data_IF_543538427135
#
_entry.id   IF_543538427135
#
_cell.length_a   1.000
_cell.length_b   1.000
_cell.length_c   1.000
_cell.angle_alpha   90.00
_cell.angle_beta   90.00
_cell.angle_gamma   90.00
#
_symmetry.space_group_name_H-M   'P 1'
#
loop_
_entity.id
_entity.type
_entity.pdbx_description
1 polymer ?
#
# COMPACT_ATOMS: atom_id res chain seq x y z
N UNK A 1 8.79 -14.20 -1.37
CA UNK A 1 9.92 -14.04 -0.99
C UNK A 1 10.72 -14.19 -2.59
N UNK A 2 11.40 -12.85 -3.32
CA UNK A 2 12.41 -13.07 -4.53
C UNK A 2 13.50 -13.96 -4.20
N UNK A 3 14.22 -14.73 -5.80
CA UNK A 3 15.33 -15.25 -5.27
C UNK A 3 16.39 -14.63 -6.11
N UNK A 4 17.44 -14.84 -6.21
CA UNK A 4 18.66 -14.17 -6.90
C UNK A 4 18.40 -14.79 -8.30
N UNK A 5 18.50 -13.76 -9.22
CA UNK A 5 18.58 -14.22 -10.83
C UNK A 5 16.93 -14.89 -10.77
N UNK A 6 16.45 -14.66 -10.07
CA UNK A 6 14.80 -14.36 -10.95
C UNK A 6 14.44 -13.51 -11.72
N UNK A 7 13.53 -13.49 -12.89
CA UNK A 7 13.26 -12.13 -13.41
C UNK A 7 11.74 -12.43 -13.83
N UNK A 8 11.20 -11.23 -13.42
CA UNK A 8 9.86 -10.53 -13.47
C UNK A 8 9.92 -9.44 -14.27
N UNK A 9 8.85 -8.91 -14.68
CA UNK A 9 8.39 -7.63 -15.08
C UNK A 9 8.05 -6.70 -14.08
N UNK A 10 8.36 -5.24 -14.02
CA UNK A 10 8.28 -4.29 -12.73
C UNK A 10 6.94 -3.98 -12.68
N UNK A 11 5.88 -4.38 -13.38
CA UNK A 11 4.27 -4.56 -13.26
C UNK A 11 4.09 -5.50 -12.25
N UNK A 12 4.49 -7.10 -12.26
CA UNK A 12 4.63 -8.17 -11.59
C UNK A 12 5.00 -7.82 -10.34
N UNK A 13 6.21 -7.00 -9.90
CA UNK A 13 7.06 -6.55 -9.28
C UNK A 13 6.27 -5.41 -8.10
N UNK A 14 5.35 -4.57 -8.86
CA UNK A 14 4.12 -3.78 -8.41
C UNK A 14 3.15 -4.26 -7.65
N UNK A 15 2.83 -5.46 -8.44
CA UNK A 15 1.75 -6.20 -7.96
C UNK A 15 2.32 -6.88 -6.51
N UNK A 16 3.38 -7.62 -6.78
CA UNK A 16 4.25 -8.28 -5.35
C UNK A 16 4.03 -7.25 -4.23
N UNK A 17 4.40 -5.82 -4.33
CA UNK A 17 4.35 -4.55 -3.67
C UNK A 17 3.60 -4.27 -3.09
N UNK A 18 2.45 -4.07 -4.10
CA UNK A 18 0.97 -3.78 -3.31
C UNK A 18 -0.09 -4.85 -2.83
N UNK A 19 -0.26 -5.73 -3.43
CA UNK A 19 -0.96 -6.64 -3.16
C UNK A 19 -0.34 -7.44 -1.69
N UNK A 20 0.64 -7.88 -1.97
CA UNK A 20 0.57 -8.81 -0.48
C UNK A 20 2.60 -8.22 0.37
N UNK A 21 2.30 -7.23 -0.01
CA UNK A 21 3.26 -5.72 0.65
C UNK A 21 4.42 -6.34 0.85
N UNK A 22 5.59 -7.16 -0.41
CA UNK A 22 6.83 -7.71 -0.45
C UNK A 22 7.62 -6.60 0.06
N UNK A 23 8.65 -7.05 0.85
CA UNK A 23 9.47 -6.10 1.12
C UNK A 23 10.97 -6.60 -0.09
N UNK A 24 11.64 -7.59 -0.24
CA UNK A 24 11.84 -7.98 -1.43
C UNK A 24 11.40 -7.03 -2.96
N UNK A 25 10.69 -7.25 -3.39
CA UNK A 25 9.93 -6.64 -4.37
C UNK A 25 10.44 -4.77 -4.20
N UNK A 26 9.95 -4.25 -3.05
CA UNK A 26 10.44 -2.74 -3.00
C UNK A 26 12.28 -2.62 -3.25
N UNK A 27 12.59 -3.59 -2.76
CA UNK A 27 14.38 -3.15 -3.20
C UNK A 27 14.41 -3.24 -4.65
N UNK A 28 13.63 -4.47 -5.06
CA UNK A 28 14.05 -4.63 -6.32
C UNK A 28 13.81 -3.67 -7.22
N UNK A 29 12.47 -3.52 -7.07
CA UNK A 29 12.33 -1.79 -7.78
C UNK A 29 13.10 -0.36 -7.49
N UNK A 30 13.27 -0.65 -6.12
CA UNK A 30 14.34 0.46 -5.94
C UNK A 30 15.55 0.51 -6.89
N UNK A 31 16.17 -0.80 -6.54
CA UNK A 31 17.42 -0.66 -7.81
C UNK A 31 17.26 -0.90 -8.78
N UNK A 32 16.23 -0.97 -9.48
CA UNK A 32 16.50 -1.14 -11.09
C UNK A 32 16.21 0.26 -11.52
N UNK A 33 15.27 1.16 -10.52
CA UNK A 33 15.02 2.72 -10.76
C UNK A 33 15.73 3.11 -10.51
N UNK A 34 16.66 3.43 -9.88
CA UNK A 34 17.60 4.20 -9.47
C UNK A 34 19.09 4.09 -8.91
N UNK A 35 19.06 2.51 -9.66
CA UNK A 35 20.66 2.10 -9.14
C UNK A 35 21.04 1.14 -8.11
N UNK A 36 20.91 2.62 -7.34
CA UNK A 36 20.72 1.43 -5.81
C UNK A 36 19.28 1.74 -4.75
N UNK A 37 19.25 1.45 -3.35
CA UNK A 37 18.11 1.11 -2.75
C UNK A 37 18.11 3.15 -2.11
N UNK A 38 19.67 3.23 -2.17
CA UNK A 38 20.09 4.50 -1.15
C UNK A 38 19.50 6.00 -1.84
N UNK A 39 20.01 5.56 -3.24
CA UNK A 39 19.56 6.50 -4.33
C UNK A 39 17.68 6.52 -4.56
N UNK A 40 17.00 5.73 -4.33
CA UNK A 40 15.88 5.51 -4.30
C UNK A 40 14.73 5.97 -3.77
N UNK A 41 15.43 6.02 -2.07
CA UNK A 41 15.02 6.52 -0.96
C UNK A 41 16.04 8.29 -1.07
N UNK A 42 16.45 8.90 -1.76
CA UNK A 42 16.98 10.08 -1.35
C UNK A 42 15.93 10.58 -2.52
N UNK A 43 15.27 9.73 -3.51
CA UNK A 43 14.30 10.21 -4.27
C UNK A 43 12.85 10.36 -4.02
N UNK A 44 12.65 9.45 -3.14
CA UNK A 44 11.42 9.40 -1.98
C UNK A 44 11.53 10.35 -0.99
N UNK A 45 12.39 11.30 -0.80
CA UNK A 45 12.17 11.89 0.11
C UNK A 45 12.20 13.40 -0.37
N UNK A 46 13.21 13.64 -1.61
CA UNK A 46 12.74 14.90 -2.60
C UNK A 46 11.47 14.73 -3.17
N UNK A 47 10.78 13.33 -3.91
CA UNK A 47 9.32 13.79 -4.06
C UNK A 47 8.44 14.05 -3.08
N UNK A 48 8.49 13.32 -1.62
CA UNK A 48 7.77 13.95 -0.45
C UNK A 48 8.14 15.62 -0.43
N UNK A 49 9.01 16.32 -0.43
CA UNK A 49 9.50 17.50 0.03
C UNK A 49 8.84 17.85 -1.22
N UNK A 50 8.58 18.14 -2.78
CA UNK A 50 8.21 18.79 -3.91
C UNK A 50 6.99 19.09 -3.35
N UNK A 51 6.20 17.53 -3.02
CA UNK A 51 4.63 17.65 -2.57
C UNK A 51 4.43 18.62 -1.33
N UNK A 52 5.19 19.18 -0.78
CA UNK A 52 4.74 19.56 0.30
C UNK A 52 4.63 18.79 1.86
N UNK A 53 5.25 17.72 2.04
CA UNK A 53 5.28 16.48 3.18
C UNK A 53 6.75 16.92 4.10
N UNK A 54 6.45 18.13 4.60
CA UNK A 54 7.39 18.47 5.31
C UNK A 54 7.58 17.92 6.46
N UNK A 55 6.62 17.07 6.76
CA UNK A 55 6.43 16.18 8.21
C UNK A 55 6.67 14.43 7.49
N UNK A 56 7.52 14.37 6.96
CA UNK A 56 7.78 12.93 6.45
C UNK A 56 9.53 12.66 5.96
N UNK A 57 9.68 11.38 6.28
CA UNK A 57 11.05 10.69 6.16
C UNK A 57 11.35 9.30 6.06
N UNK A 58 11.63 9.12 4.65
CA UNK A 58 12.14 7.59 4.73
C UNK A 58 13.61 6.71 4.81
N UNK A 59 13.71 6.12 5.24
CA UNK A 59 14.93 5.69 5.23
C UNK A 59 15.13 4.34 4.67
N UNK A 60 13.84 3.41 3.82
CA UNK A 60 14.06 2.65 3.24
C UNK A 60 12.82 1.97 2.61
N UNK A 61 12.09 1.88 1.34
CA UNK A 61 11.12 1.67 0.65
C UNK A 61 10.02 0.49 1.07
N UNK A 62 10.20 0.39 2.22
CA UNK A 62 9.41 -1.32 2.38
C UNK A 62 8.95 -0.99 3.60
N UNK A 63 9.36 0.46 3.93
CA UNK A 63 8.57 0.49 5.70
C UNK A 63 8.73 -0.42 6.88
N UNK A 64 9.51 -0.81 6.61
CA UNK A 64 10.41 -1.65 7.81
C UNK A 64 10.68 -0.07 8.73
N UNK A 65 10.33 -0.61 10.25
CA UNK A 65 11.12 0.71 11.28
C UNK A 65 12.25 1.00 11.25
N UNK A 66 12.72 2.21 11.23
CA UNK A 66 13.77 2.57 11.23
C UNK A 66 13.24 4.20 12.35
N UNK A 67 14.41 4.24 13.74
CA UNK A 67 14.02 5.62 14.47
C UNK A 67 13.53 7.17 13.44
N UNK A 68 14.43 7.37 12.26
CA UNK A 68 13.98 8.51 11.51
C UNK A 68 13.49 8.47 10.37
N UNK A 69 12.17 6.97 9.87
CA UNK A 69 11.51 6.87 9.28
C UNK A 69 10.14 6.98 9.41
N UNK A 70 9.70 7.96 9.58
CA UNK A 70 8.52 9.10 9.96
C UNK A 70 7.35 9.67 8.91
N UNK A 71 6.24 9.35 9.42
CA UNK A 71 5.62 10.21 8.80
C UNK A 71 4.27 10.93 9.34
N UNK A 72 2.89 11.57 9.05
CA UNK A 72 1.89 12.05 9.11
C UNK A 72 0.74 11.56 8.63
N UNK A 73 -0.38 11.53 9.00
CA UNK A 73 -1.44 11.38 8.45
C UNK A 73 -2.20 12.16 7.29
N UNK A 74 -1.78 13.12 7.23
CA UNK A 74 -1.91 14.49 6.62
C UNK A 74 -0.89 14.29 5.16
N UNK A 75 0.49 14.26 5.64
CA UNK A 75 1.58 13.43 4.44
C UNK A 75 1.41 12.57 3.70
N UNK A 76 0.87 11.55 4.37
CA UNK A 76 0.38 10.48 3.57
C UNK A 76 -0.84 10.50 2.88
N UNK A 77 -1.83 11.76 2.87
CA UNK A 77 -3.38 11.94 2.21
C UNK A 77 -2.62 12.73 0.69
N UNK A 78 -2.04 13.32 1.02
CA UNK A 78 -1.13 14.46 0.01
C UNK A 78 -0.54 13.31 -0.83
N UNK A 79 0.29 12.11 -0.45
CA UNK A 79 1.61 11.13 -0.99
C UNK A 79 0.33 10.49 -2.23
N UNK A 80 -1.11 10.11 -1.39
CA UNK A 80 -1.84 9.19 -1.74
C UNK A 80 -2.61 9.83 -3.53
N UNK A 81 -3.21 11.09 -2.80
CA UNK A 81 -3.40 11.65 -3.67
C UNK A 81 -2.98 12.53 -5.03
N UNK A 82 -1.96 12.40 -4.99
CA UNK A 82 -0.66 12.42 -6.15
C UNK A 82 -0.52 10.84 -6.79
N UNK A 83 -0.26 9.98 -6.17
CA UNK A 83 -0.05 8.70 -6.54
C UNK A 83 -1.79 8.40 -7.43
N UNK A 84 -2.65 9.14 -6.72
CA UNK A 84 -4.18 8.06 -7.68
C UNK A 84 -4.59 8.93 -8.55
N UNK A 85 -4.10 9.94 -8.86
CA UNK A 85 -3.66 10.52 -10.28
C UNK A 85 -3.15 9.64 -11.56
N UNK A 86 -2.46 8.31 -11.06
CA UNK A 86 -1.94 7.30 -12.17
C UNK A 86 -3.13 6.44 -12.34
N UNK A 87 -3.99 6.07 -13.63
CA UNK A 87 -4.77 4.89 -13.50
C UNK A 87 -4.23 3.39 -13.36
N UNK A 88 -2.68 3.38 -13.81
CA UNK A 88 -2.11 2.00 -13.29
C UNK A 88 -2.00 1.99 -11.69
N UNK A 89 -1.78 2.93 -10.95
CA UNK A 89 -1.58 2.73 -9.66
C UNK A 89 -2.85 2.37 -9.31
N UNK A 90 -4.35 3.07 -9.66
CA UNK A 90 -5.57 2.70 -9.10
C UNK A 90 -6.19 1.20 -9.42
N UNK A 91 -5.70 0.58 -10.90
CA UNK A 91 -6.17 -0.72 -11.02
C UNK A 91 -5.11 -1.79 -10.14
N UNK A 92 -3.79 -1.70 -9.62
CA UNK A 92 -2.88 -2.45 -8.71
C UNK A 92 -3.77 -2.65 -7.44
N UNK A 93 -3.70 -1.12 -6.93
CA UNK A 93 -4.51 -0.93 -5.30
C UNK A 93 -5.76 -1.33 -5.23
N UNK A 94 -6.88 -0.98 -6.12
CA UNK A 94 -8.17 -2.22 -6.16
C UNK A 94 -7.93 -3.31 -6.54
N UNK A 95 -6.76 -4.25 -6.54
CA UNK A 95 -6.16 -5.59 -7.09
C UNK A 95 -6.57 -6.65 -5.82
N UNK A 96 -7.72 -7.62 -5.65
CA UNK A 96 -7.93 -8.17 -4.28
C UNK A 96 -6.80 -9.59 -4.40
N UNK A 97 -6.85 -9.71 -5.61
CA UNK A 97 -6.61 -11.53 -6.38
C UNK A 97 -5.34 -11.01 -7.39
N UNK A 98 -4.24 -11.19 -7.39
CA UNK A 98 -3.53 -11.39 -8.65
C UNK A 98 -2.66 -12.70 -8.85
N UNK A 99 -2.58 -13.50 -10.41
CA UNK A 99 -2.17 -14.44 -10.97
C UNK A 99 -1.08 -14.13 -11.31
N UNK A 100 0.49 -14.12 -10.58
CA UNK A 100 1.37 -14.08 -11.46
C UNK A 100 2.16 -14.71 -12.25
N UNK A 101 2.19 -14.44 -13.60
CA UNK A 101 2.74 -15.73 -14.95
C UNK A 101 4.16 -16.57 -13.78
N UNK A 102 4.13 -17.48 -14.72
CA UNK A 102 5.72 -18.66 -14.35
C UNK A 102 6.71 -17.76 -14.64
N UNK A 103 7.90 -18.04 -14.00
CA UNK A 103 8.96 -17.14 -14.30
C UNK A 103 9.88 -17.87 -14.72
N UNK A 104 11.32 -18.05 -14.63
CA UNK A 104 12.55 -18.95 -14.96
C UNK A 104 12.92 -19.63 -14.26
N UNK A 105 12.30 -19.42 -12.93
CA UNK A 105 12.55 -20.36 -11.54
C UNK A 105 11.28 -20.93 -10.53
N UNK A 106 10.20 -20.32 -11.17
CA UNK A 106 9.42 -20.98 -9.97
C UNK A 106 8.26 -20.99 -11.71
N UNK A 107 7.57 -22.29 -10.89
CA UNK A 107 5.84 -22.02 -11.58
C UNK A 107 5.21 -22.62 -10.79
N UNK A 108 3.64 -22.37 -11.18
CA UNK A 108 2.46 -22.63 -10.55
C UNK A 108 2.50 -21.95 -9.36
N UNK A 109 3.27 -20.57 -9.55
CA UNK A 109 3.00 -19.72 -8.45
C UNK A 109 1.69 -19.24 -7.96
N UNK A 110 1.41 -19.70 -6.63
CA UNK A 110 -0.30 -19.11 -5.66
C UNK A 110 -0.82 -17.60 -5.82
N UNK A 111 -1.69 -17.66 -6.10
CA UNK A 111 -2.26 -16.65 -6.51
C UNK A 111 -2.00 -15.40 -5.34
N UNK A 112 -1.32 -14.12 -5.48
CA UNK A 112 -1.42 -13.14 -4.49
C UNK A 112 -2.81 -12.51 -3.92
N UNK A 113 -2.74 -12.22 -3.02
CA UNK A 113 -4.23 -11.66 -2.60
C UNK A 113 -3.97 -10.85 -1.32
N UNK A 114 -5.17 -9.95 -1.59
CA UNK A 114 -4.58 -8.09 -0.69
C UNK A 114 -4.45 -8.84 0.50
N UNK A 115 -3.65 -7.87 1.81
CA UNK A 115 -3.72 -7.69 2.77
C UNK A 115 -4.55 -6.66 3.34
N UNK A 116 -5.61 -6.13 2.18
CA UNK A 116 -6.69 -5.05 3.10
C UNK A 116 -7.69 -6.05 2.86
N UNK A 117 -8.45 -6.04 4.21
CA UNK A 117 -9.39 -6.83 4.08
C UNK A 117 -10.83 -5.62 3.98
N UNK A 118 -10.76 -4.80 3.58
CA UNK A 118 -11.76 -3.58 2.82
C UNK A 118 -12.01 -4.22 1.69
N UNK A 119 -11.36 -4.40 0.73
CA UNK A 119 -11.37 -5.55 -0.34
C UNK A 119 -11.62 -6.42 -0.93
N UNK A 120 -10.82 -7.07 0.38
CA UNK A 120 -11.17 -8.72 0.37
C UNK A 120 -12.05 -9.20 0.51
N UNK A 121 -12.05 -9.73 -0.83
CA UNK A 121 -14.03 -10.58 -1.34
C UNK A 121 -13.94 -11.77 -0.83
N UNK A 122 -14.42 -12.26 0.34
CA UNK A 122 -14.56 -13.29 1.23
C UNK A 122 -16.18 -13.32 1.79
N UNK A 123 -16.86 -13.92 1.66
CA UNK A 123 -18.44 -14.11 2.05
C UNK A 123 -18.16 -14.55 3.54
N UNK A 124 -16.81 -14.70 4.22
CA UNK A 124 -16.23 -14.82 5.32
C UNK A 124 -16.14 -13.47 6.06
N UNK A 125 -15.69 -12.63 5.38
CA UNK A 125 -14.93 -10.91 5.49
C UNK A 125 -16.21 -10.10 6.02
N UNK A 126 -16.34 -9.70 7.46
CA UNK A 126 -16.84 -8.87 7.91
C UNK A 126 -16.73 -7.76 7.51
N UNK A 127 -15.53 -7.53 7.31
CA UNK A 127 -14.86 -5.73 7.24
C UNK A 127 -14.86 -6.15 5.28
N UNK A 128 -15.42 -6.78 4.44
CA UNK A 128 -15.48 -6.24 3.41
C UNK A 128 -16.33 -5.30 2.96
N UNK A 129 -16.04 -3.84 2.30
CA UNK A 129 -17.28 -2.60 1.79
C UNK A 129 -16.97 -3.02 0.45
N UNK A 130 -18.06 -2.56 -0.07
CA UNK A 130 -18.01 -2.57 -1.49
C UNK A 130 -17.80 -1.50 -2.23
N UNK A 131 -17.60 -0.27 -1.34
CA UNK A 131 -17.22 0.95 -2.03
C UNK A 131 -15.83 1.24 -1.80
N UNK A 132 -15.11 0.41 -0.99
CA UNK A 132 -13.61 0.61 -0.79
C UNK A 132 -12.71 0.60 -2.39
N UNK A 133 -11.86 0.75 -2.18
CA UNK A 133 -10.96 1.46 -3.36
C UNK A 133 -9.25 1.07 -3.08
N UNK A 134 -8.53 -0.03 -2.88
CA UNK A 134 -7.32 -0.45 -2.10
C UNK A 134 -7.24 0.26 -0.73
N UNK A 135 -6.21 1.21 -0.23
CA UNK A 135 -4.33 1.25 -0.96
C UNK A 135 -3.61 0.64 -0.35
N UNK A 136 -3.78 0.50 0.88
CA UNK A 136 -2.43 -0.23 1.51
C UNK A 136 -2.49 0.02 3.30
N UNK A 137 -2.25 -1.44 3.57
CA UNK A 137 -2.03 -1.60 4.64
C UNK A 137 -0.44 -1.60 5.27
N UNK A 138 -0.56 -1.37 6.50
CA UNK A 138 0.97 -1.63 7.08
C UNK A 138 0.96 -1.84 8.59
N UNK A 139 1.83 -2.98 8.78
CA UNK A 139 1.88 -3.28 10.37
C UNK A 139 3.66 -3.19 10.76
N UNK A 140 4.06 -2.38 11.86
CA UNK A 140 5.20 -2.73 13.01
C UNK A 140 4.84 -2.40 14.47
N UNK A 141 5.44 -3.73 14.68
CA UNK A 141 5.38 -3.48 16.51
C UNK A 141 5.74 -2.03 16.92
N UNK A 142 6.06 -0.97 16.50
CA UNK A 142 6.63 0.15 16.87
C UNK A 142 5.34 1.03 15.92
N UNK A 143 5.10 1.27 15.40
CA UNK A 143 3.91 1.98 14.20
C UNK A 143 2.52 1.51 14.68
N UNK A 144 2.53 0.15 15.09
CA UNK A 144 1.30 -0.21 15.36
C UNK A 144 0.46 -0.41 13.90
N UNK A 145 -1.31 -1.16 13.95
CA UNK A 145 -1.77 -1.54 12.46
C UNK A 145 -1.77 0.23 11.87
N UNK A 146 -1.70 0.34 10.30
CA UNK A 146 -1.81 1.17 9.62
C UNK A 146 -2.56 0.95 8.16
N UNK A 147 -3.82 1.53 8.09
CA UNK A 147 -4.57 1.38 6.54
C UNK A 147 -4.66 2.61 6.26
N UNK A 148 -4.79 2.91 4.91
CA UNK A 148 -5.15 3.75 3.67
C UNK A 148 -6.07 3.00 2.87
N UNK A 149 -7.03 3.82 3.01
CA UNK A 149 -8.30 3.39 1.80
C UNK A 149 -9.18 4.30 1.21
N UNK A 150 -9.48 4.51 -0.03
CA UNK A 150 -10.27 5.12 -0.72
C UNK A 150 -11.77 4.68 -0.67
N UNK A 151 -12.57 5.29 -0.63
CA UNK A 151 -14.30 4.72 -0.82
C UNK A 151 -14.83 6.31 -1.78
N UNK A 152 -15.68 5.36 -3.02
CA UNK A 152 -16.71 6.39 -3.54
C UNK A 152 -17.58 5.48 -3.69
N UNK A 153 -19.35 6.81 -3.37
CA UNK A 153 -20.21 6.68 -3.89
C UNK A 153 -20.69 8.00 -3.17
N UNK A 154 -22.15 8.05 -3.74
CA UNK A 154 -23.32 9.33 -3.88
C UNK A 154 -22.49 10.79 -4.41
N UNK A 155 -21.40 10.22 -5.09
CA UNK A 155 -20.86 11.76 -5.69
C UNK A 155 -19.94 12.21 -4.60
N UNK A 156 -19.24 11.01 -3.71
CA UNK A 156 -17.91 12.01 -2.93
C UNK A 156 -16.90 10.83 -3.04
N UNK A 157 -15.70 11.21 -3.26
CA UNK A 157 -14.35 10.50 -2.69
C UNK A 157 -14.00 10.81 -1.51
N UNK A 158 -13.69 9.87 -0.94
CA UNK A 158 -13.48 9.87 0.41
C UNK A 158 -11.93 9.17 0.90
N UNK A 159 -11.00 9.97 0.95
CA UNK A 159 -9.89 8.97 1.40
C UNK A 159 -9.35 9.37 2.88
N UNK A 160 -9.74 7.74 3.45
CA UNK A 160 -9.65 7.27 4.79
C UNK A 160 -7.75 6.90 5.64
N UNK A 161 -7.58 7.49 6.51
CA UNK A 161 -6.53 7.13 6.80
C UNK A 161 -6.22 6.97 8.19
N UNK A 162 -5.80 5.81 8.80
CA UNK A 162 -5.26 5.13 10.06
C UNK A 162 -4.08 4.98 10.48
N UNK A 163 -3.39 6.14 11.27
CA UNK A 163 -1.91 5.18 11.69
C UNK A 163 -1.75 4.67 13.37
N UNK A 164 -1.09 3.70 13.72
CA UNK A 164 -0.80 3.40 15.16
C UNK A 164 -2.32 3.02 15.67
N UNK A 165 -2.93 2.56 15.26
CA UNK A 165 -4.00 1.82 15.61
C UNK A 165 -3.40 0.23 16.55
N UNK A 166 -3.82 0.86 17.79
CA UNK A 166 -3.45 -0.69 18.76
C UNK A 166 -3.99 -2.25 19.16
N UNK A 167 -5.30 -2.00 18.12
CA UNK A 167 -6.19 -3.44 18.40
C UNK A 167 -6.21 -4.06 17.31
N UNK A 168 -6.87 -4.63 16.97
CA UNK A 168 -6.99 -5.53 15.75
C UNK A 168 -6.91 -4.93 14.18
N UNK A 169 -6.93 -5.46 13.21
CA UNK A 169 -7.41 -5.01 12.06
C UNK A 169 -8.60 -4.79 12.32
N UNK A 170 -10.00 -4.94 12.40
CA UNK A 170 -11.09 -4.86 12.66
C UNK A 170 -10.92 -3.72 13.13
N UNK A 171 -10.66 -3.40 14.21
CA UNK A 171 -10.86 -1.98 14.65
C UNK A 171 -10.57 -0.73 13.83
N UNK A 172 -9.53 -0.83 12.88
CA UNK A 172 -9.08 0.19 11.87
C UNK A 172 -10.17 0.47 10.73
N UNK A 173 -10.56 -0.90 10.38
CA UNK A 173 -11.63 -1.26 9.53
C UNK A 173 -12.78 -0.72 9.84
N UNK A 174 -13.13 -0.87 10.74
CA UNK A 174 -14.75 -0.28 11.60
C UNK A 174 -14.87 0.96 11.80
N UNK A 175 -13.18 1.53 12.35
CA UNK A 175 -13.40 2.92 12.11
C UNK A 175 -13.25 3.75 10.97
N UNK A 176 -12.95 3.16 9.62
CA UNK A 176 -12.77 4.15 8.29
C UNK A 176 -14.30 3.46 8.20
N UNK A 177 -14.92 2.36 7.82
CA UNK A 177 -16.30 2.43 7.88
C UNK A 177 -17.52 2.78 8.41
N UNK A 178 -17.31 3.31 9.57
CA UNK A 178 -18.18 4.07 10.26
C UNK A 178 -17.75 5.57 9.65
N UNK A 179 -16.82 5.94 9.90
CA UNK A 179 -16.42 7.51 9.01
C UNK A 179 -16.92 7.42 7.52
N UNK A 180 -16.66 6.53 6.56
CA UNK A 180 -17.33 6.64 5.04
C UNK A 180 -18.68 6.72 5.44
N UNK A 181 -19.57 5.33 5.95
CA UNK A 181 -21.10 5.71 5.96
C UNK A 181 -21.73 6.84 6.41
N UNK A 182 -20.86 7.54 7.80
CA UNK A 182 -21.27 8.86 7.84
C UNK A 182 -21.34 10.51 7.42
N UNK A 183 -20.33 9.92 6.59
CA UNK A 183 -20.02 11.18 4.74
C UNK A 183 -20.99 10.80 3.86
N UNK A 184 -21.71 9.93 3.83
CA UNK A 184 -22.36 9.39 2.66
C UNK A 184 -23.68 9.52 3.47
N UNK A 185 -24.09 9.60 4.41
CA UNK A 185 -25.48 9.91 5.02
C UNK A 185 -25.93 11.45 4.50
#
# INVERSE_FOLDING_TARGET
GLQIGEQMTLENLLYCMMVVSGNDACNVIAEHIAGSVADFVHMMNQRAYELGCLNTHFNNPHGLHDESHYTTARDLSIITQAALKSENFRQIVDTYEYQLPDDNMRQNIPKLKTTNMLIYRSMSNALYYPRAHGIKTGYTSQAGRCVISEATGDGLDLLGIVCGAKTTVLESGDLLMENFTECAS
#
